data_IF_232432992383
#
_entry.id   IF_232432992383
#
_cell.length_a   1.000
_cell.length_b   1.000
_cell.length_c   1.000
_cell.angle_alpha   90.00
_cell.angle_beta   90.00
_cell.angle_gamma   90.00
#
_symmetry.space_group_name_H-M   'P 1'
#
loop_
_entity.id
_entity.type
_entity.pdbx_description
1 polymer ?
#
# COMPACT_ATOMS: atom_id res chain seq x y z
N UNK A 1 -5.40 24.37 0.74
CA UNK A 1 -5.42 23.30 -0.37
C UNK A 1 -4.53 23.33 -1.04
N UNK A 2 -2.91 22.55 -1.69
CA UNK A 2 -2.41 23.05 -2.46
C UNK A 2 -3.03 22.71 -3.88
N UNK A 3 -3.09 23.63 -4.53
CA UNK A 3 -3.89 23.23 -5.52
C UNK A 3 -3.12 22.12 -6.49
N UNK A 4 -3.92 20.93 -6.87
CA UNK A 4 -3.42 19.27 -7.76
C UNK A 4 -2.80 19.95 -8.89
N UNK A 5 -1.68 20.45 -9.11
CA UNK A 5 -0.77 20.72 -10.46
C UNK A 5 -1.15 19.77 -11.76
N UNK A 6 -1.02 18.86 -11.20
CA UNK A 6 -1.43 17.16 -12.37
C UNK A 6 -2.86 16.94 -12.99
N UNK A 7 -3.85 18.17 -12.24
CA UNK A 7 -5.09 17.64 -12.19
C UNK A 7 -5.30 18.13 -14.17
N UNK A 8 -4.41 19.12 -14.75
CA UNK A 8 -4.49 19.46 -16.28
C UNK A 8 -4.64 17.85 -17.07
N UNK A 9 -4.02 17.10 -16.40
CA UNK A 9 -3.10 15.63 -17.54
C UNK A 9 -4.43 14.71 -17.27
N UNK A 10 -5.95 14.13 -16.38
CA UNK A 10 -6.45 14.21 -15.87
C UNK A 10 -7.21 13.98 -17.04
N UNK A 11 -8.45 12.85 -17.46
CA UNK A 11 -9.71 13.43 -18.40
C UNK A 11 -10.62 14.54 -17.21
N UNK A 12 -11.52 15.54 -18.09
CA UNK A 12 -12.21 16.09 -17.55
C UNK A 12 -13.84 15.62 -16.84
N UNK A 13 -13.98 14.24 -17.68
CA UNK A 13 -14.42 13.31 -17.04
C UNK A 13 -14.50 12.51 -15.79
N UNK A 14 -13.26 12.67 -15.49
CA UNK A 14 -12.88 11.83 -14.22
C UNK A 14 -13.77 12.50 -12.88
N UNK A 15 -13.68 11.60 -12.02
CA UNK A 15 -14.74 11.62 -11.18
C UNK A 15 -13.81 11.80 -10.02
N UNK A 16 -13.72 12.99 -8.77
CA UNK A 16 -12.56 12.59 -7.57
C UNK A 16 -12.73 11.18 -7.33
N UNK A 17 -14.01 10.68 -7.39
CA UNK A 17 -13.65 8.68 -6.51
C UNK A 17 -12.74 7.92 -7.78
N UNK A 18 -13.01 8.00 -9.09
CA UNK A 18 -11.88 7.36 -9.48
C UNK A 18 -10.34 8.19 -9.92
N UNK A 19 -10.15 9.09 -9.50
CA UNK A 19 -9.10 10.02 -8.93
C UNK A 19 -8.44 9.14 -8.02
N UNK A 20 -8.99 8.44 -6.76
CA UNK A 20 -9.12 8.64 -5.12
C UNK A 20 -8.67 6.74 -5.70
N UNK A 21 -9.25 6.18 -6.56
CA UNK A 21 -9.13 4.75 -6.46
C UNK A 21 -7.80 4.61 -7.39
N UNK A 22 -7.81 5.22 -8.15
CA UNK A 22 -6.48 5.69 -9.28
C UNK A 22 -5.00 5.89 -8.57
N UNK A 23 -5.00 6.58 -7.64
CA UNK A 23 -3.92 6.87 -6.79
C UNK A 23 -3.89 5.90 -5.81
N UNK A 24 -4.82 5.25 -4.99
CA UNK A 24 -4.78 4.06 -4.68
C UNK A 24 -3.96 3.04 -5.07
N UNK A 25 -4.19 2.35 -6.39
CA UNK A 25 -3.89 1.26 -7.16
C UNK A 25 -2.64 1.92 -6.92
N UNK A 26 -2.10 2.99 -7.44
CA UNK A 26 -0.78 3.09 -7.62
C UNK A 26 0.48 3.22 -6.59
N UNK A 27 -0.44 3.53 -5.00
CA UNK A 27 -0.01 3.11 -4.19
C UNK A 27 0.48 2.04 -3.69
N UNK A 28 -0.48 0.89 -3.71
CA UNK A 28 -0.68 -0.26 -3.86
C UNK A 28 0.63 -1.20 -4.66
N UNK A 29 0.78 -1.03 -5.60
CA UNK A 29 1.47 -1.33 -6.90
C UNK A 29 3.20 -0.50 -6.83
N UNK A 30 3.17 0.25 -5.71
CA UNK A 30 4.96 0.99 -5.31
C UNK A 30 4.99 -0.06 -4.27
N UNK A 31 4.17 -0.31 -2.91
CA UNK A 31 4.35 -0.58 -1.88
C UNK A 31 4.82 -2.14 -2.56
N UNK A 32 4.42 -3.04 -3.09
CA UNK A 32 4.58 -4.38 -3.48
C UNK A 32 6.11 -4.13 -4.53
N UNK A 33 5.89 -3.59 -5.37
CA UNK A 33 7.34 -3.32 -6.28
C UNK A 33 8.39 -2.97 -5.46
N UNK A 34 8.28 -2.09 -4.32
CA UNK A 34 9.61 -2.23 -3.57
C UNK A 34 9.66 -2.92 -2.64
N UNK A 35 8.95 -3.77 -2.00
CA UNK A 35 9.30 -4.54 -0.45
C UNK A 35 9.55 -5.98 -1.68
N UNK A 36 8.64 -6.28 -2.81
CA UNK A 36 9.08 -7.90 -3.24
C UNK A 36 10.66 -7.90 -3.48
N UNK A 37 11.11 -9.09 -2.54
CA UNK A 37 12.40 -9.64 -3.12
C UNK A 37 13.47 -8.93 -1.59
N UNK A 38 12.93 -7.79 -0.98
CA UNK A 38 13.58 -6.97 0.35
C UNK A 38 13.96 -8.11 1.44
N UNK A 39 15.31 -8.13 1.67
CA UNK A 39 15.59 -8.96 3.44
C UNK A 39 14.92 -8.51 4.62
N UNK A 40 14.06 -9.44 5.45
CA UNK A 40 13.60 -8.80 5.54
C UNK A 40 14.15 -9.43 7.69
N UNK A 41 14.44 -8.74 8.50
CA UNK A 41 15.52 -8.80 9.62
C UNK A 41 14.22 -10.10 10.63
N UNK A 42 15.21 -10.97 11.00
CA UNK A 42 13.81 -12.13 12.09
C UNK A 42 13.53 -10.84 13.17
N UNK A 43 14.47 -10.20 13.70
CA UNK A 43 14.22 -9.29 15.20
C UNK A 43 13.27 -8.48 14.70
N UNK A 44 12.15 -9.09 15.52
CA UNK A 44 10.45 -8.41 15.32
C UNK A 44 11.08 -6.81 15.73
N UNK A 45 11.96 -6.59 16.30
CA UNK A 45 11.82 -4.80 16.77
C UNK A 45 12.70 -4.16 15.23
N UNK A 46 13.56 -5.00 14.70
CA UNK A 46 14.01 -4.18 13.31
C UNK A 46 12.72 -4.33 12.09
N UNK A 47 12.19 -5.35 12.17
CA UNK A 47 11.06 -5.65 11.28
C UNK A 47 9.85 -4.31 11.35
N UNK A 48 10.02 -3.69 12.48
CA UNK A 48 8.80 -3.10 13.07
C UNK A 48 9.01 -2.18 12.56
N UNK A 49 10.07 -1.52 12.48
CA UNK A 49 11.57 -0.54 12.21
C UNK A 49 10.76 -0.34 10.77
N UNK A 50 11.53 -1.26 9.69
CA UNK A 50 11.30 -1.45 8.59
C UNK A 50 9.97 -0.97 7.85
N UNK A 51 8.88 -2.11 8.60
CA UNK A 51 7.46 -1.62 8.49
C UNK A 51 6.87 0.01 8.33
N UNK A 52 7.19 0.39 9.74
CA UNK A 52 7.12 2.04 9.94
C UNK A 52 7.71 2.80 8.95
N UNK A 53 9.27 2.97 8.62
CA UNK A 53 10.14 3.65 7.99
C UNK A 53 9.22 3.22 6.35
N UNK A 54 9.05 1.97 6.12
CA UNK A 54 8.14 1.84 4.95
C UNK A 54 6.60 2.55 4.25
N UNK A 55 5.70 2.95 5.81
CA UNK A 55 5.04 3.62 5.67
C UNK A 55 4.89 4.62 5.51
N UNK A 56 6.19 5.56 6.03
CA UNK A 56 6.22 7.19 6.27
C UNK A 56 6.38 7.28 4.96
N UNK A 57 7.50 6.43 4.16
CA UNK A 57 7.71 6.59 2.66
C UNK A 57 6.79 6.78 1.86
N UNK A 58 5.83 6.07 1.69
CA UNK A 58 4.81 6.14 0.88
C UNK A 58 3.83 7.01 1.42
N UNK A 59 3.49 7.74 2.55
CA UNK A 59 2.45 8.28 3.05
C UNK A 59 2.91 9.66 2.50
N UNK A 60 4.62 10.48 2.23
CA UNK A 60 4.92 11.02 1.45
C UNK A 60 4.60 11.41 -0.35
N UNK A 61 3.89 10.34 -0.91
CA UNK A 61 3.12 10.42 -1.82
C UNK A 61 1.95 11.17 -1.78
N UNK A 62 1.39 11.88 -3.11
CA UNK A 62 0.22 12.87 -2.74
C UNK A 62 -1.23 12.00 -2.06
N UNK A 63 -2.01 12.72 -2.13
CA UNK A 63 -3.22 12.35 -1.48
C UNK A 63 -3.26 10.95 -0.50
N UNK A 64 -2.37 10.45 0.34
CA UNK A 64 -2.16 9.55 1.41
C UNK A 64 -2.51 10.32 2.61
N UNK A 65 -3.35 9.59 3.16
CA UNK A 65 -4.05 9.87 4.85
C UNK A 65 -3.70 8.90 5.59
N UNK A 66 -3.39 7.63 5.05
CA UNK A 66 -3.17 6.47 6.37
C UNK A 66 -2.52 5.66 5.20
N UNK A 67 -1.31 5.14 5.62
CA UNK A 67 -0.80 4.13 5.56
C UNK A 67 -0.42 2.95 6.59
N UNK A 68 -0.89 1.35 6.16
CA UNK A 68 -0.21 0.61 7.10
C UNK A 68 0.17 -0.69 6.28
N UNK A 69 1.28 -1.20 6.80
CA UNK A 69 2.41 -2.09 5.89
C UNK A 69 2.45 -3.53 7.05
N UNK A 70 2.17 -4.44 6.48
CA UNK A 70 3.10 -5.43 7.60
C UNK A 70 3.77 -6.51 6.86
N UNK A 71 4.77 -6.92 7.27
CA UNK A 71 5.50 -8.20 6.58
C UNK A 71 5.79 -9.24 7.75
N UNK A 72 4.76 -10.26 7.41
CA UNK A 72 4.84 -11.88 8.11
C UNK A 72 5.91 -12.69 7.77
N UNK A 73 6.46 -12.39 9.13
CA UNK A 73 7.44 -13.60 9.38
C UNK A 73 7.31 -14.79 8.89
N UNK A 74 7.62 -15.69 7.79
CA UNK A 74 7.30 -16.71 7.04
C UNK A 74 8.57 -16.98 8.34
N UNK A 75 8.61 -18.35 9.02
CA UNK A 75 9.46 -19.41 9.83
C UNK A 75 10.22 -20.29 8.90
N UNK A 76 10.83 -19.75 8.03
CA UNK A 76 11.67 -20.30 6.97
C UNK A 76 13.00 -20.24 7.37
N UNK A 77 13.42 -22.04 7.81
CA UNK A 77 14.55 -22.52 8.02
C UNK A 77 15.94 -21.61 6.67
N UNK A 78 15.82 -20.63 6.44
CA UNK A 78 17.11 -19.66 6.18
C UNK A 78 18.38 -20.27 6.70
N UNK A 79 19.43 -20.55 6.09
CA UNK A 79 20.47 -20.66 6.11
C UNK A 79 20.63 -19.58 7.21
N UNK A 80 20.79 -18.18 6.68
CA UNK A 80 21.31 -16.84 6.81
C UNK A 80 20.53 -16.13 7.73
N UNK A 81 19.95 -16.25 8.98
CA UNK A 81 19.11 -15.62 9.29
C UNK A 81 18.21 -14.21 9.20
N UNK A 82 17.77 -14.09 7.70
CA UNK A 82 16.93 -13.58 7.16
C UNK A 82 15.80 -14.20 6.69
N UNK A 83 14.35 -13.58 6.63
CA UNK A 83 13.59 -13.93 5.64
C UNK A 83 13.31 -12.83 4.13
N UNK A 84 12.62 -13.47 3.05
CA UNK A 84 12.52 -12.24 2.23
C UNK A 84 10.80 -11.89 2.42
N UNK A 85 10.86 -10.68 2.12
CA UNK A 85 9.34 -10.37 1.59
C UNK A 85 8.77 -10.34 0.26
N UNK A 86 7.51 -10.91 0.14
CA UNK A 86 7.21 -11.95 -1.14
C UNK A 86 5.82 -11.44 -1.06
N UNK A 87 4.94 -11.65 -1.65
CA UNK A 87 3.24 -11.26 -2.26
C UNK A 87 2.76 -12.04 -1.15
N UNK A 88 2.85 -13.15 -0.55
CA UNK A 88 2.36 -14.23 0.52
C UNK A 88 2.69 -13.34 2.01
N UNK A 89 3.36 -12.61 1.84
CA UNK A 89 3.89 -12.32 3.16
C UNK A 89 3.55 -10.95 3.43
N UNK A 90 3.35 -9.89 2.39
CA UNK A 90 3.26 -8.56 2.34
C UNK A 90 2.12 -8.41 2.85
N UNK A 91 1.45 -7.20 3.51
CA UNK A 91 -0.19 -6.51 4.01
C UNK A 91 0.41 -5.69 3.56
N UNK A 92 -0.30 -4.65 3.07
CA UNK A 92 -0.80 -3.51 3.13
C UNK A 92 -2.26 -3.11 3.01
N UNK A 93 -2.42 -1.47 3.94
CA UNK A 93 -3.91 -1.11 3.77
C UNK A 93 -3.28 0.37 3.64
N UNK A 94 -3.92 1.39 2.54
CA UNK A 94 -3.60 3.10 1.98
C UNK A 94 -5.25 3.58 1.82
N UNK A 95 -5.11 4.52 2.42
CA UNK A 95 -6.46 5.34 2.81
C UNK A 95 -5.77 6.39 1.96
N UNK A 96 -6.22 6.66 1.02
CA UNK A 96 -6.61 7.95 0.23
C UNK A 96 -7.46 9.11 -0.09
N UNK A 97 -7.31 10.22 -0.02
CA UNK A 97 -8.11 11.24 -0.16
C UNK A 97 -7.90 12.12 -1.04
N UNK A 98 -9.42 12.20 -2.03
CA UNK A 98 -8.98 12.93 -3.43
C UNK A 98 -10.47 13.90 -3.38
N UNK A 99 -10.17 15.32 -2.74
CA UNK A 99 -11.54 16.46 -2.68
C UNK A 99 -12.58 15.21 -1.62
N UNK A 100 -14.00 15.09 -1.90
CA UNK A 100 -14.45 14.36 -1.20
C UNK A 100 -14.86 13.17 -1.15
N UNK A 101 -14.21 12.46 -2.03
CA UNK A 101 -13.68 10.91 -1.87
C UNK A 101 -12.78 10.40 -1.07
N UNK A 102 -12.61 9.01 -0.38
CA UNK A 102 -11.83 8.86 0.37
C UNK A 102 -11.70 6.99 0.12
N UNK A 103 -10.77 6.98 -0.64
CA UNK A 103 -10.88 5.18 -0.70
C UNK A 103 -10.02 4.51 -0.02
N UNK A 104 -10.29 3.12 0.36
CA UNK A 104 -9.06 2.29 1.03
C UNK A 104 -8.92 1.11 0.36
N UNK A 105 -7.62 0.89 -0.69
CA UNK A 105 -7.04 0.07 -0.54
C UNK A 105 -6.11 -1.18 -0.21
N UNK A 106 -6.48 -1.88 -0.63
CA UNK A 106 -6.08 -3.17 0.47
C UNK A 106 -4.79 -3.63 -0.54
N UNK A 107 -3.60 -4.61 -0.10
CA UNK A 107 -3.06 -5.30 -1.10
C UNK A 107 -2.99 -6.83 0.46
N UNK A 108 -3.59 -7.95 0.15
CA UNK A 108 -3.36 -9.21 0.87
C UNK A 108 -2.98 -10.44 0.25
N UNK A 109 -2.47 -11.54 0.80
CA UNK A 109 -2.38 -13.11 0.23
C UNK A 109 -4.32 -13.61 0.60
N UNK A 110 -4.31 -13.67 -0.78
CA UNK A 110 -6.11 -14.31 -0.66
C UNK A 110 -5.50 -16.28 -0.88
N UNK A 111 -5.80 -16.80 0.11
CA UNK A 111 -5.30 -18.15 0.07
C UNK A 111 -5.91 -19.20 -0.63
N UNK A 112 -7.64 -18.52 -0.93
CA UNK A 112 -8.05 -19.24 -1.99
C UNK A 112 -7.55 -19.31 -3.22
N UNK A 113 -7.07 -17.96 -3.69
CA UNK A 113 -6.97 -17.77 -5.01
C UNK A 113 -5.22 -18.32 -5.27
N UNK A 114 -4.51 -18.08 -4.23
CA UNK A 114 -3.15 -18.25 -3.97
C UNK A 114 -2.60 -17.13 -4.52
N UNK A 115 -3.10 -16.08 -4.26
CA UNK A 115 -2.18 -14.71 -5.17
C UNK A 115 -2.42 -13.80 -4.10
N UNK A 116 -1.40 -12.62 -3.96
CA UNK A 116 -1.30 -11.23 -3.29
C UNK A 116 -2.79 -10.17 -4.14
N UNK A 117 -3.57 -10.08 -3.51
CA UNK A 117 -4.80 -9.65 -4.50
C UNK A 117 -4.63 -8.26 -3.78
N UNK A 118 -4.67 -7.19 -4.64
CA UNK A 118 -4.37 -5.86 -4.76
C UNK A 118 -6.08 -5.25 -5.02
N UNK A 119 -7.10 -4.88 -3.63
CA UNK A 119 -8.66 -4.01 -4.28
C UNK A 119 -9.05 -3.43 -3.34
N UNK A 120 -10.31 -2.82 -3.72
CA UNK A 120 -10.66 -1.30 -3.09
C UNK A 120 -11.41 -2.09 -2.00
N UNK A 121 -11.28 -1.78 -1.04
CA UNK A 121 -11.80 -2.38 0.33
C UNK A 121 -13.48 -1.32 0.58
N UNK A 122 -12.66 -0.62 0.41
CA UNK A 122 -14.09 0.39 1.28
C UNK A 122 -13.86 1.94 0.10
N UNK A 123 -14.94 2.70 -0.36
CA UNK A 123 -15.26 3.77 -0.94
C UNK A 123 -16.12 4.55 -0.01
N UNK A 124 -15.67 5.50 0.74
CA UNK A 124 -16.74 6.80 0.72
C UNK A 124 -16.81 8.36 0.60
N UNK A 125 -18.15 9.08 0.28
CA UNK A 125 -18.38 9.66 -0.01
C UNK A 125 -18.80 10.59 1.26
N UNK A 126 -18.09 11.76 1.11
CA UNK A 126 -18.88 12.79 2.03
C UNK A 126 -19.79 13.45 1.26
N UNK A 127 -21.33 13.07 1.46
CA UNK A 127 -22.50 13.47 1.20
C UNK A 127 -22.66 15.15 1.85
#
# INVERSE_FOLDING_TARGET
MSKDPARIYFSPKMTERERAVFEAGIALSTIFNLLHGMPVPRDRKAARILERAMEEVIKTQPYRREVRIKIRHRVRRGVYGYDVARGENIYASVKVKYGSAEVTGELRWIKRLRYPLMYIKEIKNKY
#
